data_IF_499102089590
#
_entry.id   IF_499102089590
#
_cell.length_a   1.000
_cell.length_b   1.000
_cell.length_c   1.000
_cell.angle_alpha   90.00
_cell.angle_beta   90.00
_cell.angle_gamma   90.00
#
_symmetry.space_group_name_H-M   'P 1'
#
loop_
_entity.id
_entity.type
_entity.pdbx_description
1 polymer ?
#
# COMPACT_ATOMS: atom_id res chain seq x y z
N UNK A 1 -8.17 17.54 -4.43
CA UNK A 1 -8.63 17.03 -2.90
C UNK A 1 -7.76 16.29 -2.00
N UNK A 2 -6.90 16.48 -1.20
CA UNK A 2 -5.85 16.38 -0.58
C UNK A 2 -5.98 15.05 0.50
N UNK A 3 -6.80 14.82 0.00
CA UNK A 3 -7.50 13.29 0.99
C UNK A 3 -6.53 11.99 0.14
N UNK A 4 -6.73 11.96 -1.15
CA UNK A 4 -6.62 11.29 -1.91
C UNK A 4 -4.89 11.13 -2.20
N UNK A 5 -3.94 11.84 -1.71
CA UNK A 5 -2.72 11.90 -1.50
C UNK A 5 -2.70 10.84 -0.45
N UNK A 6 -2.70 11.39 0.35
CA UNK A 6 -2.82 10.92 2.02
C UNK A 6 -2.94 9.15 1.97
N UNK A 7 -3.87 8.97 1.14
CA UNK A 7 -4.67 7.58 0.83
C UNK A 7 -3.81 7.07 0.73
N UNK A 8 -3.12 7.57 -0.69
CA UNK A 8 -2.20 6.44 -1.93
C UNK A 8 -0.61 5.84 -0.54
N UNK A 9 -0.28 7.19 0.30
CA UNK A 9 0.71 7.22 1.08
C UNK A 9 0.57 5.79 1.80
N UNK A 10 -0.22 6.07 2.48
CA UNK A 10 -0.90 4.57 3.35
C UNK A 10 -0.58 3.67 2.92
N UNK A 11 -1.67 3.33 1.56
CA UNK A 11 -1.40 2.61 0.86
C UNK A 11 -0.47 2.10 0.44
N UNK A 12 1.09 2.77 0.36
CA UNK A 12 2.32 2.27 -0.07
C UNK A 12 2.84 1.80 1.37
N UNK A 13 2.96 2.35 2.61
CA UNK A 13 3.34 1.64 3.44
C UNK A 13 2.25 0.52 3.97
N UNK A 14 1.45 -0.16 4.13
CA UNK A 14 0.60 -1.02 3.70
C UNK A 14 1.04 -2.09 2.92
N UNK A 15 1.61 -2.07 1.47
CA UNK A 15 1.68 -2.56 0.69
C UNK A 15 3.65 -3.26 0.75
N UNK A 16 4.08 -2.04 1.37
CA UNK A 16 5.99 -2.31 2.02
C UNK A 16 5.68 -3.21 3.20
N UNK A 17 4.97 -2.88 3.78
CA UNK A 17 4.72 -3.66 5.26
C UNK A 17 3.97 -5.09 4.84
N UNK A 18 3.64 -5.76 4.12
CA UNK A 18 3.27 -6.82 3.18
C UNK A 18 4.45 -7.44 2.59
N UNK A 19 5.12 -6.70 1.47
CA UNK A 19 6.01 -7.32 0.75
C UNK A 19 7.15 -7.75 1.44
N UNK A 20 7.20 -7.26 2.64
CA UNK A 20 8.22 -7.44 4.08
C UNK A 20 8.19 -8.08 4.48
N UNK A 21 6.82 -8.48 5.28
CA UNK A 21 6.43 -9.84 6.19
C UNK A 21 6.27 -10.92 5.19
N UNK A 22 5.69 -10.53 4.13
CA UNK A 22 4.69 -11.87 3.09
C UNK A 22 3.76 -12.37 3.92
N UNK A 23 3.22 -11.50 4.72
CA UNK A 23 1.97 -11.71 5.18
C UNK A 23 0.61 -11.83 4.11
N UNK A 24 -1.01 -12.13 4.78
CA UNK A 24 -1.88 -11.89 4.25
C UNK A 24 -1.69 -10.11 3.86
N UNK A 25 -2.30 -9.24 3.03
CA UNK A 25 -3.19 -8.48 2.55
C UNK A 25 -3.85 -7.82 4.08
N UNK A 26 -4.95 -8.56 4.53
CA UNK A 26 -5.42 -8.48 5.69
C UNK A 26 -5.05 -8.15 6.98
N UNK A 27 -3.70 -9.13 7.54
CA UNK A 27 -2.90 -8.76 8.26
C UNK A 27 -2.10 -7.69 8.63
N UNK A 28 -1.81 -7.12 7.19
CA UNK A 28 -0.87 -6.16 6.59
C UNK A 28 -1.24 -4.81 7.16
N UNK A 29 -3.02 -4.38 6.30
CA UNK A 29 -4.04 -3.57 6.66
C UNK A 29 -4.62 -3.42 8.18
N UNK A 30 -4.64 -4.46 9.03
CA UNK A 30 -4.86 -4.45 10.30
C UNK A 30 -3.90 -4.12 11.12
N UNK A 31 -2.63 -4.75 10.94
CA UNK A 31 -1.66 -4.13 11.77
C UNK A 31 -0.91 -2.96 11.05
N UNK A 32 -1.09 -2.21 10.92
CA UNK A 32 -0.99 -0.56 9.79
C UNK A 32 -1.89 0.11 10.60
N UNK A 33 -3.11 -0.15 11.22
CA UNK A 33 -4.45 0.53 11.91
C UNK A 33 -3.98 0.10 13.39
N UNK A 34 -3.07 -0.73 14.17
CA UNK A 34 -2.71 -1.15 14.67
C UNK A 34 -1.54 -0.03 15.41
N UNK A 35 -0.49 -0.31 14.59
CA UNK A 35 0.76 0.56 14.67
C UNK A 35 0.21 2.21 14.49
N UNK A 36 -1.10 2.43 14.02
CA UNK A 36 -1.64 3.74 13.79
C UNK A 36 -2.26 3.94 15.10
N UNK A 37 -3.05 3.50 15.98
CA UNK A 37 -3.50 3.65 16.86
C UNK A 37 -2.74 3.98 18.08
N UNK A 38 -1.53 3.15 17.65
CA UNK A 38 -0.78 2.94 18.89
C UNK A 38 0.37 4.21 19.14
N UNK A 39 0.54 4.73 17.78
CA UNK A 39 1.57 5.95 17.42
C UNK A 39 0.97 7.27 18.28
N UNK A 40 -0.78 6.98 18.17
CA UNK A 40 -1.33 8.32 18.77
C UNK A 40 -1.89 7.89 19.97
N UNK A 41 -1.76 7.04 20.88
CA UNK A 41 -1.90 6.82 22.14
C UNK A 41 -0.28 7.24 22.56
N UNK A 42 0.88 7.35 22.22
CA UNK A 42 1.84 7.94 22.66
C UNK A 42 1.93 10.00 22.54
N UNK A 43 1.41 10.19 21.37
CA UNK A 43 0.90 11.71 20.80
C UNK A 43 -0.47 12.01 21.64
N UNK A 44 -0.82 12.18 22.97
CA UNK A 44 -1.99 12.51 23.73
C UNK A 44 -2.29 13.89 24.30
N UNK A 45 -2.01 15.15 22.72
CA UNK A 45 -2.67 16.31 23.52
C UNK A 45 -2.94 16.74 22.12
N UNK A 46 -4.34 17.08 22.66
CA UNK A 46 -5.23 18.04 22.01
C UNK A 46 -5.76 17.82 20.47
N UNK A 47 -7.21 17.85 20.63
CA UNK A 47 -7.50 17.99 19.12
C UNK A 47 -7.78 17.26 17.53
N UNK A 48 -7.17 15.67 17.55
CA UNK A 48 -7.38 15.18 16.85
C UNK A 48 -8.13 13.75 17.35
N UNK A 49 -9.53 14.08 15.97
CA UNK A 49 -10.43 13.13 15.97
C UNK A 49 -9.83 11.96 16.37
N UNK A 50 -10.62 10.78 16.51
CA UNK A 50 -10.02 9.29 16.66
C UNK A 50 -9.72 8.28 15.53
N UNK A 51 -8.79 7.51 15.27
CA UNK A 51 -7.91 6.72 14.59
C UNK A 51 -9.19 5.82 13.67
N UNK A 52 -10.52 5.90 13.59
CA UNK A 52 -10.91 5.18 13.64
C UNK A 52 -12.13 5.30 11.73
N UNK A 53 -11.76 6.43 11.52
CA UNK A 53 -12.02 6.48 9.76
C UNK A 53 -10.95 5.93 9.28
N UNK A 54 -11.90 4.13 8.58
CA UNK A 54 -11.06 3.38 8.07
C UNK A 54 -11.05 3.93 6.37
N UNK A 55 -9.77 3.77 5.34
CA UNK A 55 -10.06 4.40 4.43
C UNK A 55 -10.01 3.65 3.09
N UNK A 56 -11.42 3.47 3.01
CA UNK A 56 -11.38 2.42 1.75
C UNK A 56 -10.88 2.48 0.63
N UNK A 57 -10.24 3.84 0.38
CA UNK A 57 -9.31 3.76 -0.90
C UNK A 57 -8.13 3.52 -0.52
N UNK A 58 -7.52 3.50 0.44
CA UNK A 58 -6.05 3.06 0.85
C UNK A 58 -6.63 1.44 1.09
N UNK A 59 -7.62 0.91 1.67
CA UNK A 59 -7.87 -0.85 1.33
C UNK A 59 -8.02 -1.21 -0.10
N UNK A 60 -8.65 -0.33 -1.05
CA UNK A 60 -9.20 -1.05 -2.15
C UNK A 60 -8.12 -1.25 -3.05
N UNK A 61 -6.84 -0.05 -3.32
CA UNK A 61 -5.84 -0.14 -3.38
C UNK A 61 -4.68 -1.00 -3.17
N UNK A 62 -4.76 -1.72 -1.67
CA UNK A 62 -4.00 -2.63 -1.22
C UNK A 62 -4.25 -3.56 -1.95
N UNK A 63 -5.94 -4.13 -0.94
CA UNK A 63 -6.01 -5.13 -1.98
C UNK A 63 -6.63 -5.51 -3.42
N UNK A 64 -6.54 -4.55 -4.30
CA UNK A 64 -6.50 -4.59 -5.90
C UNK A 64 -5.23 -5.11 -6.04
N UNK A 65 -4.14 -4.28 -5.80
CA UNK A 65 -2.99 -4.08 -5.81
C UNK A 65 -2.29 -5.71 -5.65
N UNK A 66 -2.47 -6.56 -4.18
CA UNK A 66 -2.13 -7.78 -3.69
C UNK A 66 -2.87 -8.91 -4.39
N UNK A 67 -4.16 -8.58 -5.03
CA UNK A 67 -4.72 -9.86 -5.44
C UNK A 67 -4.34 -10.52 -7.24
N UNK A 68 -3.60 -9.21 -7.66
CA UNK A 68 -3.34 -9.05 -8.85
C UNK A 68 -1.63 -9.26 -9.58
N UNK A 69 -0.94 -9.15 -8.30
CA UNK A 69 0.46 -9.24 -7.91
C UNK A 69 1.54 -10.09 -8.56
N UNK A 70 1.20 -10.97 -9.09
CA UNK A 70 1.37 -11.98 -10.21
C UNK A 70 1.98 -11.31 -11.51
N UNK A 71 0.20 -11.24 -12.16
CA UNK A 71 0.35 -10.26 -13.16
C UNK A 71 1.01 -8.99 -13.45
N UNK A 72 0.77 -8.36 -12.43
CA UNK A 72 1.59 -6.61 -12.69
C UNK A 72 3.20 -7.04 -12.38
N UNK A 73 3.82 -8.11 -11.45
CA UNK A 73 4.77 -8.28 -11.62
C UNK A 73 6.01 -8.67 -13.31
N UNK A 74 4.61 -9.76 -13.64
CA UNK A 74 4.66 -10.15 -15.43
C UNK A 74 4.88 -9.22 -16.30
N UNK A 75 3.92 -8.00 -15.53
CA UNK A 75 3.80 -6.82 -16.77
C UNK A 75 5.14 -5.33 -16.31
N UNK A 76 6.05 -5.99 -15.19
CA UNK A 76 6.34 -4.91 -14.96
C UNK A 76 8.29 -5.66 -15.15
N UNK A 77 8.07 -6.93 -15.01
CA UNK A 77 9.00 -7.63 -15.96
C UNK A 77 9.28 -7.79 -17.00
N UNK A 78 8.51 -7.73 -17.83
CA UNK A 78 8.32 -7.98 -19.35
C UNK A 78 8.69 -6.17 -19.98
N UNK A 79 8.54 -5.16 -19.21
CA UNK A 79 8.97 -3.90 -19.90
C UNK A 79 10.81 -3.93 -18.77
N UNK A 80 10.97 -4.52 -17.92
CA UNK A 80 12.33 -3.91 -17.79
C UNK A 80 13.62 -4.87 -17.87
N UNK A 81 13.81 -4.91 -19.33
CA UNK A 81 14.39 -5.51 -20.04
C UNK A 81 16.27 -5.71 -19.28
N UNK A 82 16.89 -4.83 -18.85
CA UNK A 82 17.74 -4.95 -17.64
C UNK A 82 17.52 -5.07 -15.86
N UNK A 83 16.59 -5.01 -15.75
CA UNK A 83 16.55 -5.27 -14.36
C UNK A 83 15.22 -6.50 -14.10
N UNK A 84 15.73 -6.83 -12.99
CA UNK A 84 15.54 -7.96 -12.42
C UNK A 84 13.92 -7.46 -10.85
N UNK A 85 13.20 -7.93 -10.66
CA UNK A 85 12.48 -7.31 -9.88
C UNK A 85 12.88 -7.44 -8.60
N UNK A 86 13.58 -8.16 -7.96
CA UNK A 86 14.23 -8.64 -6.94
C UNK A 86 14.91 -7.50 -6.38
N UNK A 87 16.00 -7.21 -7.40
CA UNK A 87 16.55 -6.20 -6.95
C UNK A 87 16.15 -4.64 -7.30
N UNK A 88 14.77 -4.45 -7.70
CA UNK A 88 14.18 -2.69 -7.08
C UNK A 88 14.02 -2.86 -5.44
N UNK A 89 14.41 -1.72 -5.16
CA UNK A 89 13.78 -1.17 -4.20
C UNK A 89 12.33 -1.92 -3.71
N UNK A 90 12.01 -2.20 -2.38
CA UNK A 90 10.41 -2.68 -2.35
C UNK A 90 9.83 -1.51 -2.20
N UNK A 91 10.06 -0.21 -2.08
CA UNK A 91 9.33 0.76 -2.36
C UNK A 91 8.76 1.00 -3.70
N UNK A 92 10.16 1.48 -4.20
CA UNK A 92 9.75 1.29 -5.80
C UNK A 92 8.94 0.35 -6.12
N UNK A 93 9.32 -1.22 -6.34
CA UNK A 93 8.11 -2.07 -6.57
C UNK A 93 7.08 -1.84 -6.40
N UNK A 94 6.48 -1.55 -5.29
CA UNK A 94 5.29 -1.29 -4.74
C UNK A 94 4.56 -0.17 -5.54
N UNK A 95 5.53 1.15 -5.71
CA UNK A 95 5.40 2.27 -6.30
C UNK A 95 4.40 1.89 -8.01
N UNK A 96 5.30 0.77 -8.60
CA UNK A 96 5.18 0.86 -10.01
C UNK A 96 4.36 -0.33 -9.94
N UNK A 97 3.52 -1.37 -8.81
CA UNK A 97 2.31 -2.46 -8.97
C UNK A 97 1.26 -1.16 -8.65
N UNK A 98 1.31 -0.57 -7.69
CA UNK A 98 -0.06 0.87 -7.58
C UNK A 98 -0.41 1.22 -8.63
N UNK A 99 0.73 2.00 -9.01
CA UNK A 99 0.52 2.70 -10.41
C UNK A 99 -0.53 1.64 -11.75
N UNK A 100 0.00 1.29 -12.37
CA UNK A 100 -0.25 -0.13 -12.95
C UNK A 100 -1.79 -0.68 -12.16
N UNK A 101 -1.92 -0.99 -11.38
CA UNK A 101 -3.45 -1.66 -10.87
C UNK A 101 -3.96 -0.67 -11.34
N UNK A 102 -3.72 0.89 -10.92
CA UNK A 102 -5.19 1.67 -10.80
C UNK A 102 -5.05 2.30 -12.62
N UNK A 103 -3.91 2.15 -13.42
CA UNK A 103 -4.21 2.36 -14.33
C UNK A 103 -5.29 1.32 -15.62
N UNK A 104 -4.88 0.08 -15.27
CA UNK A 104 -5.66 -0.54 -15.52
C UNK A 104 -7.50 -0.86 -15.02
N UNK A 105 -7.60 -0.11 -13.92
CA UNK A 105 -8.79 -0.21 -13.30
C UNK A 105 -9.49 1.00 -14.24
N UNK A 106 -9.16 2.08 -15.02
CA UNK A 106 -9.50 2.89 -15.62
C UNK A 106 -9.59 2.70 -16.61
N UNK A 107 -9.48 1.21 -17.77
CA UNK A 107 -9.93 1.04 -18.91
C UNK A 107 -11.30 0.07 -18.92
#
# INVERSE_FOLDING_TARGET
MPARRKSRQRALQVLFLWDQRKSTPEDAIAQFYAELAGAEFEEERDEAPPPTTHDPFMESLVRGTSAQVDTLDEYIAKRAENWRLERMPAVDRNILRMAIYRSEERR
#
